data_IF_779138417464
#
_entry.id   IF_779138417464
#
_cell.length_a   1.000
_cell.length_b   1.000
_cell.length_c   1.000
_cell.angle_alpha   90.00
_cell.angle_beta   90.00
_cell.angle_gamma   90.00
#
_symmetry.space_group_name_H-M   'P 1'
#
loop_
_entity.id
_entity.type
_entity.pdbx_description
1 polymer ?
#
# COMPACT_ATOMS: atom_id res chain seq x y z
N UNK A 1 15.20 6.80 -32.10
CA UNK A 1 14.73 8.04 -32.41
C UNK A 1 14.49 9.03 -31.50
N UNK A 2 16.00 10.03 -31.49
CA UNK A 2 16.82 10.88 -30.61
C UNK A 2 15.61 11.58 -29.77
N UNK A 3 15.25 11.57 -28.28
CA UNK A 3 14.74 12.88 -27.57
C UNK A 3 15.72 13.84 -28.05
N UNK A 4 15.06 14.84 -28.60
CA UNK A 4 15.71 16.57 -28.55
C UNK A 4 15.84 17.10 -27.18
N UNK A 5 16.99 17.22 -26.59
CA UNK A 5 17.14 18.13 -25.35
C UNK A 5 17.04 19.47 -25.88
N UNK A 6 15.90 20.03 -25.41
CA UNK A 6 15.99 21.59 -25.25
C UNK A 6 16.46 22.18 -23.91
N UNK A 7 17.76 22.68 -24.74
CA UNK A 7 18.17 23.77 -23.86
C UNK A 7 17.76 24.71 -22.73
N UNK A 8 17.28 24.83 -21.92
CA UNK A 8 17.45 26.46 -21.57
C UNK A 8 18.93 27.28 -21.47
N UNK A 9 18.57 28.46 -21.61
CA UNK A 9 19.75 29.33 -21.13
C UNK A 9 19.82 28.84 -19.83
N UNK A 10 21.08 28.12 -19.48
CA UNK A 10 21.51 27.61 -18.27
C UNK A 10 22.35 29.17 -17.68
N UNK A 11 21.62 29.65 -16.51
CA UNK A 11 22.02 30.51 -15.49
C UNK A 11 22.91 29.98 -14.73
N UNK A 12 23.40 28.49 -14.32
CA UNK A 12 24.26 28.31 -13.71
C UNK A 12 25.89 28.39 -14.50
N UNK A 13 26.61 28.48 -13.56
CA UNK A 13 28.27 28.35 -14.27
C UNK A 13 28.88 27.06 -14.25
N UNK A 14 28.00 25.98 -13.77
CA UNK A 14 28.42 24.47 -13.66
C UNK A 14 27.25 23.93 -14.16
N UNK A 15 26.96 22.57 -14.50
CA UNK A 15 26.03 21.73 -14.61
C UNK A 15 26.33 20.31 -14.87
N UNK A 16 25.36 19.64 -14.61
CA UNK A 16 26.25 17.83 -14.84
C UNK A 16 25.64 17.37 -15.98
N UNK A 17 26.63 16.42 -16.93
CA UNK A 17 26.47 15.81 -18.44
C UNK A 17 27.04 14.53 -17.87
N UNK A 18 26.13 13.66 -17.78
CA UNK A 18 26.51 11.65 -17.88
C UNK A 18 27.05 11.86 -16.90
N UNK A 19 26.94 12.39 -14.98
CA UNK A 19 27.36 12.05 -14.08
C UNK A 19 29.01 12.94 -14.01
N UNK A 20 29.13 13.77 -14.75
CA UNK A 20 30.36 14.22 -14.14
C UNK A 20 30.22 16.12 -14.64
N UNK A 21 30.53 16.82 -13.46
CA UNK A 21 30.25 18.34 -13.61
C UNK A 21 31.31 19.10 -14.24
N UNK A 22 30.53 19.75 -15.18
CA UNK A 22 31.14 20.35 -16.52
C UNK A 22 30.53 21.90 -16.59
N UNK A 23 31.23 22.64 -17.57
CA UNK A 23 31.01 24.17 -18.11
C UNK A 23 30.99 24.08 -19.89
N UNK A 24 30.33 24.74 -20.31
CA UNK A 24 30.31 24.95 -21.21
C UNK A 24 31.36 26.64 -22.32
N UNK A 25 31.56 26.24 -23.21
CA UNK A 25 32.25 27.33 -23.62
C UNK A 25 31.45 28.55 -23.99
N UNK A 26 30.35 28.48 -24.20
CA UNK A 26 29.09 29.44 -23.96
C UNK A 26 29.47 29.80 -22.90
N UNK A 27 29.01 29.60 -21.72
CA UNK A 27 29.12 29.81 -20.06
C UNK A 27 30.67 31.16 -20.32
N UNK A 28 31.63 29.98 -20.36
CA UNK A 28 33.03 30.76 -20.88
C UNK A 28 33.09 32.36 -21.01
N UNK A 29 32.87 32.00 -22.83
CA UNK A 29 32.51 33.62 -23.18
C UNK A 29 32.00 34.60 -22.77
N UNK A 30 30.71 33.89 -21.95
CA UNK A 30 29.77 34.52 -22.00
C UNK A 30 30.42 36.03 -20.52
N UNK A 31 31.14 34.77 -19.03
CA UNK A 31 31.56 35.14 -18.15
C UNK A 31 32.03 36.02 -18.07
N UNK A 32 33.75 35.18 -19.02
CA UNK A 32 35.16 36.18 -19.30
C UNK A 32 34.87 37.37 -20.39
N UNK A 33 33.24 37.98 -20.69
CA UNK A 33 33.38 38.96 -21.66
C UNK A 33 34.09 38.33 -23.01
N UNK A 34 34.21 37.35 -23.71
CA UNK A 34 35.18 37.07 -24.67
C UNK A 34 34.10 36.79 -26.15
N UNK A 35 34.64 36.70 -27.47
CA UNK A 35 33.68 36.22 -27.90
C UNK A 35 33.74 34.78 -28.33
N UNK A 36 32.88 34.04 -28.60
CA UNK A 36 32.59 32.62 -28.45
C UNK A 36 33.53 31.98 -29.79
N UNK A 37 33.50 32.73 -30.47
CA UNK A 37 34.80 32.38 -31.74
C UNK A 37 36.29 32.56 -31.23
N UNK A 38 36.88 32.93 -30.31
CA UNK A 38 37.73 33.08 -29.82
C UNK A 38 38.00 32.02 -28.71
N UNK A 39 36.97 31.57 -27.70
CA UNK A 39 37.46 30.67 -26.95
C UNK A 39 37.46 29.30 -27.90
N UNK A 40 36.45 28.86 -28.49
CA UNK A 40 36.26 28.15 -29.39
C UNK A 40 38.12 27.66 -29.92
N UNK A 41 38.86 28.49 -30.35
CA UNK A 41 39.99 28.43 -30.95
C UNK A 41 40.90 28.03 -29.93
N UNK A 42 41.14 28.63 -28.48
CA UNK A 42 41.76 28.77 -27.47
C UNK A 42 41.78 26.82 -27.04
N UNK A 43 40.52 27.12 -27.11
CA UNK A 43 39.86 25.30 -26.73
C UNK A 43 40.67 24.28 -27.73
N UNK A 44 40.55 24.22 -29.30
CA UNK A 44 41.16 23.37 -29.85
C UNK A 44 42.56 23.80 -29.43
N UNK A 45 43.24 24.79 -29.16
CA UNK A 45 44.36 25.07 -29.09
C UNK A 45 45.03 24.27 -28.25
N UNK A 46 44.09 23.98 -26.84
CA UNK A 46 44.88 23.67 -25.76
C UNK A 46 44.12 21.78 -25.76
N UNK A 47 43.36 21.33 -26.36
CA UNK A 47 43.63 20.27 -27.12
C UNK A 47 44.71 19.30 -27.35
N UNK A 48 44.97 20.35 -28.68
CA UNK A 48 46.34 19.91 -29.56
C UNK A 48 47.54 19.51 -28.32
N UNK A 49 47.58 20.74 -27.12
CA UNK A 49 48.92 20.93 -26.85
C UNK A 49 49.16 19.89 -25.49
N UNK A 50 47.88 19.40 -25.18
CA UNK A 50 47.45 18.54 -24.14
C UNK A 50 47.63 16.81 -24.40
N UNK A 51 47.70 17.06 -25.40
CA UNK A 51 47.58 15.19 -26.10
C UNK A 51 46.02 14.24 -26.17
N UNK A 52 45.54 13.73 -26.73
CA UNK A 52 45.01 12.86 -27.02
C UNK A 52 43.86 12.42 -25.65
N UNK A 53 44.92 11.83 -24.63
CA UNK A 53 44.44 11.03 -22.92
C UNK A 53 43.65 12.57 -22.82
N UNK A 54 44.65 13.66 -22.04
CA UNK A 54 44.03 14.41 -21.37
C UNK A 54 42.60 15.15 -22.56
N UNK A 55 43.00 15.39 -23.50
CA UNK A 55 41.56 15.95 -24.38
C UNK A 55 40.60 15.30 -24.10
N UNK A 56 40.43 13.93 -24.72
CA UNK A 56 39.12 13.56 -25.43
C UNK A 56 38.53 13.04 -23.59
N UNK A 57 39.08 13.05 -22.25
CA UNK A 57 38.56 12.96 -20.97
C UNK A 57 37.96 14.42 -20.59
N UNK A 58 38.64 15.43 -21.19
CA UNK A 58 38.22 16.67 -19.92
C UNK A 58 37.63 18.00 -21.35
N UNK A 59 37.78 17.60 -22.60
CA UNK A 59 36.75 18.44 -23.85
C UNK A 59 35.99 17.76 -24.38
N UNK A 60 34.83 18.29 -24.38
CA UNK A 60 33.84 17.09 -24.95
C UNK A 60 32.84 17.74 -25.38
N UNK A 61 33.07 17.79 -27.30
CA UNK A 61 32.73 18.64 -28.30
C UNK A 61 30.79 18.44 -28.42
N UNK A 62 30.36 19.18 -28.34
CA UNK A 62 28.39 19.49 -28.44
C UNK A 62 28.25 20.18 -29.10
N UNK A 63 26.84 20.77 -29.29
CA UNK A 63 26.33 21.54 -30.75
C UNK A 63 25.08 22.25 -29.57
N UNK A 64 25.05 23.65 -30.00
CA UNK A 64 23.85 24.35 -29.54
C UNK A 64 23.02 24.69 -30.38
N UNK A 65 21.81 25.50 -30.70
CA UNK A 65 21.30 25.84 -31.52
C UNK A 65 20.83 27.03 -31.45
N UNK A 66 21.68 27.93 -32.67
CA UNK A 66 21.69 29.27 -32.49
C UNK A 66 19.99 30.21 -32.57
N UNK A 67 19.95 31.75 -32.41
CA UNK A 67 18.52 32.45 -32.61
C UNK A 67 18.32 31.94 -34.27
N UNK A 68 19.13 31.48 -35.19
CA UNK A 68 18.44 31.32 -36.36
C UNK A 68 18.54 30.03 -36.87
N UNK A 69 17.78 29.07 -35.65
CA UNK A 69 18.09 27.93 -35.92
C UNK A 69 19.08 27.11 -36.92
N UNK A 70 20.44 27.65 -36.55
CA UNK A 70 21.89 26.86 -37.50
C UNK A 70 22.70 26.29 -35.48
N UNK A 71 22.73 24.96 -36.40
CA UNK A 71 23.81 24.38 -35.44
C UNK A 71 25.16 24.50 -35.41
N UNK A 72 25.56 25.28 -33.95
CA UNK A 72 27.07 25.96 -33.73
C UNK A 72 27.78 24.68 -32.65
N UNK A 73 28.99 24.76 -32.76
CA UNK A 73 29.59 23.58 -32.26
C UNK A 73 29.98 24.44 -30.79
N UNK A 74 30.20 23.75 -29.71
CA UNK A 74 30.60 23.99 -28.52
C UNK A 74 31.28 23.16 -28.37
N UNK A 75 32.29 23.23 -26.50
CA UNK A 75 32.90 22.48 -25.78
C UNK A 75 32.24 22.27 -24.45
N UNK A 76 32.24 20.85 -23.81
CA UNK A 76 31.57 21.06 -22.15
C UNK A 76 32.66 20.94 -21.94
N UNK A 77 33.71 21.27 -20.80
CA UNK A 77 34.63 21.42 -20.32
C UNK A 77 34.50 20.69 -18.59
N UNK A 78 35.54 20.08 -18.01
CA UNK A 78 35.65 19.20 -16.87
C UNK A 78 36.45 20.94 -15.87
N UNK A 79 36.52 20.32 -14.65
CA UNK A 79 37.05 21.44 -13.44
C UNK A 79 38.59 21.58 -14.10
N UNK A 80 39.24 20.39 -14.72
CA UNK A 80 40.07 20.37 -14.90
C UNK A 80 40.52 21.27 -16.22
N UNK A 81 39.80 21.04 -17.41
CA UNK A 81 40.04 21.50 -18.63
C UNK A 81 39.70 23.63 -18.49
N UNK A 82 38.70 23.29 -18.10
CA UNK A 82 38.17 25.28 -17.33
C UNK A 82 39.35 25.19 -16.58
N UNK A 83 39.76 24.91 -15.37
CA UNK A 83 41.27 26.00 -15.30
C UNK A 83 42.38 25.79 -16.30
N UNK A 84 42.76 24.82 -17.05
CA UNK A 84 43.94 25.14 -17.92
C UNK A 84 43.37 25.82 -18.46
N UNK A 85 42.33 26.09 -19.48
CA UNK A 85 42.11 27.52 -20.54
C UNK A 85 41.98 28.42 -20.05
N UNK A 86 41.50 28.90 -18.67
CA UNK A 86 41.35 30.47 -18.39
C UNK A 86 42.74 30.94 -17.51
N UNK A 87 43.55 29.75 -17.12
CA UNK A 87 44.95 29.77 -16.48
C UNK A 87 45.85 31.40 -17.15
N UNK A 88 45.92 31.84 -18.27
CA UNK A 88 45.99 32.58 -19.05
C UNK A 88 45.00 34.34 -18.83
N UNK A 89 43.85 33.91 -18.22
CA UNK A 89 43.46 35.28 -17.43
C UNK A 89 43.82 35.96 -16.24
N UNK A 90 44.00 36.99 -16.19
CA UNK A 90 44.93 37.51 -15.45
C UNK A 90 44.28 38.43 -15.00
N UNK A 91 43.08 39.19 -15.82
CA UNK A 91 42.64 40.24 -14.71
C UNK A 91 42.45 40.41 -13.75
N UNK A 92 41.81 41.44 -12.63
CA UNK A 92 41.00 41.39 -11.88
C UNK A 92 39.81 40.43 -11.26
N UNK A 93 39.09 40.89 -12.28
CA UNK A 93 37.72 40.41 -12.41
C UNK A 93 37.72 38.98 -13.10
N UNK A 94 39.00 39.00 -13.64
CA UNK A 94 39.16 37.47 -13.88
C UNK A 94 39.36 36.35 -13.02
N UNK A 95 40.53 36.76 -12.08
CA UNK A 95 40.86 36.46 -10.82
C UNK A 95 39.37 35.46 -9.88
N UNK A 96 38.53 36.97 -9.91
CA UNK A 96 37.43 36.50 -9.53
C UNK A 96 36.39 35.80 -9.93
N UNK A 97 36.18 35.94 -10.95
CA UNK A 97 35.48 34.89 -12.04
C UNK A 97 35.84 33.46 -11.59
N UNK A 98 37.01 33.38 -11.67
CA UNK A 98 37.69 31.85 -11.56
C UNK A 98 37.61 31.15 -10.28
N UNK A 99 37.83 31.93 -8.94
CA UNK A 99 36.79 31.91 -7.74
C UNK A 99 35.42 30.93 -7.89
N UNK A 100 34.44 31.56 -7.97
CA UNK A 100 33.41 31.34 -8.39
C UNK A 100 33.49 30.07 -8.91
N UNK A 101 33.88 29.69 -10.11
CA UNK A 101 33.78 28.48 -11.03
C UNK A 101 34.37 27.23 -10.10
N UNK A 102 35.61 27.70 -9.57
CA UNK A 102 36.10 26.81 -8.65
C UNK A 102 34.77 26.08 -7.27
N UNK A 103 34.13 27.21 -6.43
CA UNK A 103 33.52 27.20 -5.60
C UNK A 103 32.19 26.32 -6.16
N UNK A 104 31.58 26.78 -7.30
CA UNK A 104 30.44 25.86 -7.82
C UNK A 104 30.47 24.63 -8.40
N UNK A 105 32.26 24.29 -8.52
CA UNK A 105 32.61 22.96 -9.07
C UNK A 105 32.65 21.72 -7.90
N UNK A 106 33.35 22.70 -6.77
CA UNK A 106 33.69 21.65 -5.47
C UNK A 106 31.65 21.52 -4.90
N UNK A 107 31.08 22.69 -5.13
CA UNK A 107 29.94 22.70 -4.39
C UNK A 107 28.50 21.27 -5.08
N UNK A 108 28.97 21.01 -6.89
CA UNK A 108 28.53 20.24 -7.63
C UNK A 108 28.81 19.20 -7.21
N UNK A 109 30.03 18.97 -7.34
CA UNK A 109 30.92 17.16 -7.28
C UNK A 109 30.14 16.81 -5.46
N UNK A 110 30.71 18.07 -4.36
CA UNK A 110 29.87 17.31 -3.44
C UNK A 110 28.34 17.25 -3.00
N UNK A 111 27.53 17.78 -3.62
CA UNK A 111 26.37 17.01 -3.91
C UNK A 111 25.98 15.65 -4.81
N UNK A 112 26.73 15.92 -5.97
CA UNK A 112 26.86 14.06 -6.74
C UNK A 112 27.53 13.22 -5.77
N UNK A 113 28.46 13.43 -5.33
CA UNK A 113 28.75 12.65 -3.68
C UNK A 113 27.98 12.66 -3.11
N UNK A 114 27.12 13.11 -2.52
CA UNK A 114 26.49 13.14 -1.14
C UNK A 114 25.10 12.05 -1.53
N UNK A 115 24.49 12.20 -3.03
CA UNK A 115 23.48 11.33 -3.77
C UNK A 115 24.24 9.85 -4.18
N UNK A 116 25.35 10.23 -4.32
CA UNK A 116 25.83 8.62 -4.64
C UNK A 116 26.30 7.88 -3.35
N UNK A 117 26.27 8.20 -2.25
CA UNK A 117 26.52 7.72 -0.72
C UNK A 117 25.40 7.37 -0.40
N UNK A 118 23.96 7.61 -0.72
CA UNK A 118 22.66 7.49 0.34
C UNK A 118 22.23 6.17 -0.48
N UNK A 119 22.53 5.24 -1.65
CA UNK A 119 22.20 4.56 -2.32
C UNK A 119 23.50 2.98 -2.82
N UNK A 120 24.29 3.12 -1.08
CA UNK A 120 25.26 1.51 -1.82
C UNK A 120 25.36 1.17 -0.62
N UNK A 121 24.60 0.86 0.51
CA UNK A 121 24.39 -0.10 1.73
C UNK A 121 23.74 -1.00 0.93
N UNK A 122 23.76 -2.33 0.37
CA UNK A 122 23.37 -3.33 0.73
C UNK A 122 22.28 -3.96 1.57
N UNK A 123 22.96 -3.70 3.36
CA UNK A 123 22.37 -4.16 4.36
C UNK A 123 21.21 -3.47 4.63
N UNK A 124 21.94 -1.66 4.68
CA UNK A 124 20.82 -0.87 4.97
C UNK A 124 19.62 -0.94 4.16
N UNK A 125 19.62 -1.20 2.25
CA UNK A 125 18.59 -1.77 2.00
C UNK A 125 17.66 -2.65 2.03
N UNK A 126 18.38 -3.68 2.36
CA UNK A 126 18.17 -5.17 3.05
C UNK A 126 17.18 -4.64 4.77
N UNK A 127 17.63 -4.20 5.26
CA UNK A 127 17.33 -3.54 6.65
C UNK A 127 15.69 -2.90 6.23
N UNK A 128 15.81 -1.92 5.51
CA UNK A 128 14.26 -1.13 5.30
C UNK A 128 13.56 -2.08 4.79
N UNK A 129 13.22 -2.70 3.48
CA UNK A 129 12.77 -3.79 3.32
C UNK A 129 12.15 -5.03 4.32
N UNK A 130 13.49 -5.74 5.56
CA UNK A 130 12.82 -5.75 6.13
C UNK A 130 11.67 -5.66 7.11
N UNK A 131 12.39 -4.22 7.68
CA UNK A 131 11.28 -3.76 8.56
C UNK A 131 10.09 -3.12 8.22
N UNK A 132 9.99 -3.00 6.70
CA UNK A 132 8.73 -2.92 6.20
C UNK A 132 7.91 -4.08 6.26
N UNK A 133 8.32 -5.35 5.82
CA UNK A 133 7.74 -6.65 5.75
C UNK A 133 7.43 -6.93 7.02
N UNK A 134 8.40 -6.99 7.88
CA UNK A 134 7.62 -7.21 9.33
C UNK A 134 6.90 -6.27 9.62
N UNK A 135 6.38 -4.91 9.37
CA UNK A 135 5.39 -4.01 9.42
C UNK A 135 3.76 -4.65 8.87
N UNK A 136 4.42 -4.64 7.58
CA UNK A 136 3.32 -5.58 7.01
C UNK A 136 2.49 -7.00 7.08
N UNK A 137 3.30 -7.60 8.04
CA UNK A 137 3.20 -9.14 8.38
C UNK A 137 2.47 -9.02 10.21
N UNK A 138 2.57 -7.93 10.29
CA UNK A 138 1.87 -7.11 11.30
C UNK A 138 0.92 -6.52 11.52
N UNK A 139 0.41 -5.72 10.36
CA UNK A 139 -0.66 -5.37 10.27
C UNK A 139 -1.79 -6.84 9.53
N UNK A 140 -1.20 -7.57 8.80
CA UNK A 140 -1.84 -8.61 7.93
C UNK A 140 -2.64 -9.44 9.50
N UNK A 141 -1.98 -9.44 10.27
CA UNK A 141 -1.78 -10.59 11.55
C UNK A 141 -2.94 -9.66 12.47
N UNK A 142 -3.33 -8.30 12.19
CA UNK A 142 -4.23 -7.63 12.83
C UNK A 142 -5.49 -7.17 12.41
N UNK A 143 -5.51 -7.09 10.68
CA UNK A 143 -6.41 -6.91 9.87
C UNK A 143 -7.21 -8.39 10.02
N UNK A 144 -6.64 -9.84 10.55
CA UNK A 144 -7.15 -10.82 10.30
C UNK A 144 -7.39 -11.23 11.66
N UNK A 145 -7.08 -10.77 12.62
CA UNK A 145 -7.67 -10.71 14.52
C UNK A 145 -9.30 -10.10 13.87
N UNK A 146 -9.02 -8.95 13.71
CA UNK A 146 -10.62 -7.91 13.53
C UNK A 146 -11.65 -8.54 12.44
N UNK A 147 -11.39 -9.12 11.65
CA UNK A 147 -12.22 -9.82 10.34
C UNK A 147 -12.70 -11.27 11.44
N UNK A 148 -12.14 -11.85 12.00
CA UNK A 148 -12.12 -13.01 12.79
C UNK A 148 -13.74 -12.63 13.97
N UNK A 149 -12.69 -11.29 14.63
CA UNK A 149 -13.91 -10.77 15.85
C UNK A 149 -15.42 -10.69 15.29
N UNK A 150 -15.07 -9.61 13.98
CA UNK A 150 -16.69 -9.46 13.18
C UNK A 150 -17.56 -10.54 12.72
N UNK A 151 -16.60 -11.55 12.59
CA UNK A 151 -17.29 -12.55 11.42
C UNK A 151 -17.75 -13.57 12.65
N UNK A 152 -17.03 -13.53 14.03
CA UNK A 152 -17.86 -14.01 14.71
C UNK A 152 -19.15 -13.20 15.61
N UNK A 153 -19.27 -12.33 15.68
CA UNK A 153 -19.86 -11.37 16.28
C UNK A 153 -21.14 -10.85 15.40
N UNK A 154 -21.34 -11.57 14.20
CA UNK A 154 -22.22 -11.41 13.04
C UNK A 154 -23.13 -12.10 13.67
N UNK A 155 -24.45 -11.52 13.63
CA UNK A 155 -25.87 -12.51 13.45
C UNK A 155 -26.46 -13.94 12.97
N UNK A 156 -26.73 -14.75 13.28
CA UNK A 156 -27.10 -16.01 12.34
C UNK A 156 -27.44 -15.74 11.20
N UNK A 157 -26.63 -16.61 10.32
CA UNK A 157 -27.12 -16.35 8.86
C UNK A 157 -28.31 -17.61 8.59
N UNK A 158 -28.79 -17.49 7.52
CA UNK A 158 -29.88 -18.50 6.77
C UNK A 158 -29.74 -19.66 7.15
N UNK A 159 -28.39 -19.93 6.79
CA UNK A 159 -28.29 -21.45 6.84
C UNK A 159 -27.86 -22.16 8.60
N UNK A 160 -27.67 -21.55 9.61
CA UNK A 160 -27.65 -21.37 10.58
C UNK A 160 -28.77 -21.52 11.89
N UNK A 161 -30.07 -20.00 11.22
CA UNK A 161 -31.23 -19.90 11.34
C UNK A 161 -31.64 -21.55 11.62
N UNK A 162 -31.55 -21.90 10.03
CA UNK A 162 -32.23 -23.42 10.21
C UNK A 162 -31.88 -24.34 10.48
N UNK A 163 -30.78 -24.37 10.87
CA UNK A 163 -29.83 -25.58 12.20
C UNK A 163 -30.93 -25.31 13.68
N UNK A 164 -30.93 -23.78 13.90
CA UNK A 164 -31.59 -23.68 15.02
C UNK A 164 -33.00 -24.45 15.44
N UNK A 165 -33.64 -24.39 13.69
CA UNK A 165 -35.01 -24.59 13.16
C UNK A 165 -35.12 -26.05 13.22
N UNK A 166 -34.39 -26.58 13.37
CA UNK A 166 -34.05 -28.09 12.67
C UNK A 166 -34.38 -28.65 14.17
N UNK A 167 -34.12 -28.14 14.81
CA UNK A 167 -33.11 -28.32 16.22
C UNK A 167 -34.33 -28.60 17.21
N UNK A 168 -34.92 -27.20 17.22
CA UNK A 168 -36.24 -27.01 17.87
C UNK A 168 -37.33 -27.79 17.25
N UNK A 169 -37.73 -27.76 16.00
CA UNK A 169 -38.93 -28.69 15.48
C UNK A 169 -38.57 -30.10 16.12
N UNK A 170 -37.36 -30.68 15.74
CA UNK A 170 -37.14 -32.10 16.24
C UNK A 170 -37.62 -32.16 17.52
N UNK A 171 -36.76 -31.58 18.45
CA UNK A 171 -37.19 -31.49 20.33
C UNK A 171 -39.06 -31.36 20.51
N UNK A 172 -39.96 -30.57 19.77
CA UNK A 172 -41.11 -30.32 19.73
C UNK A 172 -41.84 -31.33 19.29
N UNK A 173 -41.61 -31.75 18.25
CA UNK A 173 -42.16 -33.26 17.83
C UNK A 173 -42.44 -34.45 18.75
N UNK A 174 -41.03 -34.44 19.64
CA UNK A 174 -41.03 -35.64 20.47
C UNK A 174 -41.51 -35.12 21.40
N UNK A 175 -41.45 -34.05 22.18
CA UNK A 175 -42.06 -33.31 23.55
C UNK A 175 -43.51 -33.69 23.13
N UNK A 176 -43.98 -34.07 22.19
CA UNK A 176 -45.50 -33.90 21.76
C UNK A 176 -46.14 -35.40 21.56
N UNK A 177 -44.83 -35.69 21.43
CA UNK A 177 -45.13 -37.77 21.20
C UNK A 177 -45.76 -37.85 19.82
N UNK A 178 -44.85 -37.37 18.81
CA UNK A 178 -44.96 -37.66 17.37
C UNK A 178 -45.84 -37.03 16.70
N UNK A 179 -45.55 -36.73 15.54
CA UNK A 179 -46.48 -35.73 14.13
C UNK A 179 -48.00 -36.37 14.08
N UNK A 180 -48.07 -37.67 14.46
CA UNK A 180 -49.53 -37.88 14.78
C UNK A 180 -50.56 -38.05 16.25
N UNK A 181 -50.00 -37.54 16.86
CA UNK A 181 -50.38 -37.23 18.66
C UNK A 181 -51.25 -36.14 18.37
N UNK A 182 -52.30 -36.57 19.54
CA UNK A 182 -53.73 -35.75 19.41
C UNK A 182 -52.97 -34.01 20.10
N UNK A 183 -51.78 -34.30 20.48
CA UNK A 183 -51.46 -32.83 21.06
C UNK A 183 -50.22 -31.92 20.25
N UNK A 184 -49.99 -33.25 19.26
CA UNK A 184 -49.49 -32.27 18.02
C UNK A 184 -50.45 -31.14 17.12
N UNK A 185 -51.73 -32.27 16.90
CA UNK A 185 -52.87 -31.46 16.07
C UNK A 185 -53.34 -30.49 16.60
N UNK A 186 -53.01 -30.44 17.91
CA UNK A 186 -53.36 -29.33 18.24
C UNK A 186 -52.90 -28.36 18.34
N UNK A 187 -53.23 -27.12 17.32
CA UNK A 187 -52.42 -25.92 16.92
C UNK A 187 -52.27 -24.90 18.11
N UNK A 188 -53.12 -25.11 19.16
CA UNK A 188 -52.79 -23.60 20.18
C UNK A 188 -51.71 -24.47 21.29
N UNK A 189 -51.73 -25.72 21.82
CA UNK A 189 -50.86 -26.27 22.81
C UNK A 189 -49.60 -26.84 21.69
N UNK A 190 -49.55 -26.70 20.59
CA UNK A 190 -48.08 -26.99 19.59
C UNK A 190 -47.61 -25.10 19.63
N UNK A 191 -48.40 -24.62 19.17
CA UNK A 191 -47.56 -22.96 19.60
C UNK A 191 -47.33 -22.62 20.35
N UNK A 192 -47.98 -22.76 21.61
CA UNK A 192 -47.37 -22.54 23.24
C UNK A 192 -46.00 -23.39 23.79
N UNK A 193 -45.97 -24.73 23.29
CA UNK A 193 -44.56 -25.26 23.06
C UNK A 193 -43.29 -24.45 22.30
N UNK A 194 -43.75 -24.70 21.11
CA UNK A 194 -42.80 -23.71 20.54
C UNK A 194 -42.18 -22.29 21.07
N UNK A 195 -43.46 -21.57 21.20
CA UNK A 195 -42.87 -20.50 22.16
C UNK A 195 -42.54 -20.79 23.27
N UNK A 196 -42.32 -21.65 24.09
CA UNK A 196 -41.95 -21.75 25.08
C UNK A 196 -40.12 -22.23 25.10
N UNK A 197 -39.99 -23.05 24.28
CA UNK A 197 -38.64 -23.43 23.52
C UNK A 197 -38.14 -22.21 23.09
N UNK A 198 -38.56 -21.21 22.12
CA UNK A 198 -37.99 -20.08 21.59
C UNK A 198 -37.72 -19.57 22.85
N UNK A 199 -38.57 -18.86 23.98
CA UNK A 199 -38.70 -17.61 24.93
C UNK A 199 -37.31 -18.69 25.67
N UNK A 200 -37.00 -19.41 26.25
CA UNK A 200 -35.86 -20.01 26.70
C UNK A 200 -34.73 -19.10 26.01
N UNK A 201 -33.93 -20.14 24.70
CA UNK A 201 -33.70 -19.38 24.25
C UNK A 201 -33.29 -17.80 24.30
N UNK A 202 -34.33 -16.99 23.79
CA UNK A 202 -34.15 -15.70 23.93
C UNK A 202 -33.81 -15.10 25.22
N UNK A 203 -34.13 -15.90 26.53
CA UNK A 203 -33.66 -15.86 28.36
C UNK A 203 -32.48 -15.77 27.64
N UNK A 204 -31.97 -17.09 27.81
CA UNK A 204 -30.42 -17.36 27.54
C UNK A 204 -29.47 -16.21 26.68
N UNK A 205 -29.70 -16.21 26.00
CA UNK A 205 -29.19 -15.34 24.67
C UNK A 205 -29.14 -13.91 25.23
N UNK A 206 -30.27 -13.48 25.85
CA UNK A 206 -30.73 -11.85 26.25
C UNK A 206 -31.25 -11.06 24.85
N UNK A 207 -31.65 -11.71 23.85
CA UNK A 207 -32.26 -11.53 22.23
C UNK A 207 -33.61 -11.61 22.17
N UNK A 208 -34.41 -11.15 21.57
CA UNK A 208 -35.73 -11.12 20.89
C UNK A 208 -36.08 -11.66 20.28
N UNK A 209 -35.14 -12.60 19.18
CA UNK A 209 -34.84 -13.47 18.27
C UNK A 209 -33.92 -14.42 18.10
N UNK A 210 -34.07 -15.57 17.98
CA UNK A 210 -32.90 -16.51 17.94
C UNK A 210 -32.63 -16.62 16.87
N UNK A 211 -32.54 -15.65 15.44
CA UNK A 211 -31.88 -15.00 14.56
C UNK A 211 -30.79 -13.86 14.88
N UNK A 212 -30.75 -13.00 16.18
CA UNK A 212 -30.01 -12.38 16.74
C UNK A 212 -28.75 -12.94 17.43
N UNK A 213 -28.95 -13.96 17.96
CA UNK A 213 -27.83 -15.16 18.65
C UNK A 213 -26.37 -14.76 17.60
N UNK A 214 -25.33 -14.54 18.46
CA UNK A 214 -23.97 -14.49 17.75
C UNK A 214 -23.48 -15.58 16.96
N UNK A 215 -22.94 -15.32 16.08
CA UNK A 215 -22.27 -16.92 15.57
C UNK A 215 -21.66 -17.40 16.31
N UNK A 216 -20.74 -17.10 17.12
CA UNK A 216 -20.28 -18.14 18.02
C UNK A 216 -21.15 -18.88 19.49
N UNK A 217 -22.39 -18.21 19.04
CA UNK A 217 -23.05 -18.82 20.43
C UNK A 217 -23.79 -20.06 19.32
N UNK A 218 -23.87 -20.38 18.73
CA UNK A 218 -24.68 -21.64 17.84
C UNK A 218 -24.41 -22.84 18.09
N UNK A 219 -23.22 -23.35 17.92
CA UNK A 219 -23.12 -24.67 19.38
C UNK A 219 -23.68 -24.68 20.85
N UNK A 220 -23.66 -23.85 21.41
CA UNK A 220 -24.11 -23.32 22.67
C UNK A 220 -25.71 -23.41 22.72
N UNK A 221 -26.19 -22.65 21.75
CA UNK A 221 -27.67 -22.94 21.17
C UNK A 221 -28.64 -24.16 20.93
N UNK A 222 -27.44 -24.95 20.14
CA UNK A 222 -27.82 -26.37 19.89
C UNK A 222 -28.02 -26.99 21.20
N UNK A 223 -26.75 -27.40 21.73
CA UNK A 223 -26.61 -27.56 23.19
C UNK A 223 -27.92 -27.53 23.90
N UNK A 224 -28.45 -25.87 24.38
CA UNK A 224 -29.89 -25.53 25.36
C UNK A 224 -30.99 -26.38 24.81
N UNK A 225 -30.80 -26.19 23.29
CA UNK A 225 -32.07 -26.81 22.74
C UNK A 225 -32.48 -28.54 22.87
N UNK A 226 -31.14 -28.97 22.94
CA UNK A 226 -30.81 -30.86 22.55
C UNK A 226 -30.37 -31.57 24.03
N UNK A 227 -30.17 -30.66 24.75
CA UNK A 227 -29.66 -31.21 26.55
C UNK A 227 -30.16 -30.62 27.32
N UNK A 228 -30.10 -29.66 27.51
CA UNK A 228 -30.74 -28.57 28.64
C UNK A 228 -32.51 -28.07 28.85
N UNK A 229 -33.25 -28.39 27.60
CA UNK A 229 -33.99 -28.21 27.27
C UNK A 229 -35.23 -28.68 28.68
N UNK A 230 -36.14 -28.35 29.56
CA UNK A 230 -36.79 -28.53 30.48
C UNK A 230 -38.18 -28.12 29.79
N UNK A 231 -39.11 -29.31 30.14
CA UNK A 231 -40.62 -29.05 29.57
C UNK A 231 -41.45 -28.38 31.15
N UNK A 232 -42.07 -27.47 31.50
CA UNK A 232 -42.72 -26.70 32.42
C UNK A 232 -43.40 -28.08 32.74
N UNK A 233 -43.77 -27.86 33.61
CA UNK A 233 -44.67 -28.93 34.14
C UNK A 233 -46.38 -28.81 33.86
N UNK A 234 -46.74 -27.66 33.69
CA UNK A 234 -48.24 -27.40 33.52
C UNK A 234 -48.47 -27.76 32.05
N UNK A 235 -47.41 -27.81 31.19
CA UNK A 235 -47.12 -27.78 30.22
C UNK A 235 -46.96 -29.28 29.70
N UNK A 236 -46.52 -29.88 30.28
CA UNK A 236 -46.42 -31.29 30.11
C UNK A 236 -47.62 -32.24 30.64
N UNK A 237 -48.19 -32.06 31.40
CA UNK A 237 -49.13 -31.94 32.04
C UNK A 237 -50.45 -32.00 31.30
N UNK A 238 -50.73 -30.93 30.68
CA UNK A 238 -51.86 -30.07 29.41
C UNK A 238 -51.73 -31.26 27.84
N UNK A 239 -50.20 -31.52 28.06
CA UNK A 239 -50.06 -32.40 26.66
C UNK A 239 -49.91 -34.29 27.22
N UNK A 240 -50.18 -34.49 28.45
CA UNK A 240 -50.39 -35.44 29.09
C UNK A 240 -51.74 -36.13 28.25
N UNK A 241 -52.42 -35.04 29.49
CA UNK A 241 -53.80 -34.86 29.12
C UNK A 241 -54.72 -35.22 27.74
N UNK A 242 -53.91 -34.74 27.27
CA UNK A 242 -54.25 -34.32 25.30
C UNK A 242 -53.82 -35.01 24.82
N UNK A 243 -52.99 -36.35 24.93
CA UNK A 243 -52.78 -37.90 24.45
C UNK A 243 -53.46 -38.55 25.04
N UNK A 244 -53.91 -38.28 25.97
CA UNK A 244 -54.56 -39.46 26.81
C UNK A 244 -56.42 -39.75 26.25
N UNK A 245 -56.53 -38.11 25.28
CA UNK A 245 -57.88 -38.47 25.29
C UNK A 245 -58.27 -38.95 23.72
N UNK A 246 -59.05 -40.00 23.69
CA UNK A 246 -59.59 -40.95 22.54
C UNK A 246 -59.95 -40.00 21.69
N UNK A 247 -58.87 -39.97 20.18
CA UNK A 247 -59.35 -39.25 19.14
C UNK A 247 -60.74 -40.10 18.26
N UNK A 248 -61.99 -39.45 18.21
CA UNK A 248 -62.87 -40.17 17.82
C UNK A 248 -62.96 -40.17 15.51
N UNK A 249 -61.54 -40.09 15.39
CA UNK A 249 -61.21 -40.25 13.69
C UNK A 249 -60.66 -41.98 13.91
N UNK A 250 -60.42 -42.36 14.93
CA UNK A 250 -59.59 -43.72 15.19
C UNK A 250 -60.75 -44.74 15.54
N UNK A 251 -62.38 -44.68 15.58
CA UNK A 251 -63.02 -45.50 15.66
C UNK A 251 -63.89 -45.72 14.99
N UNK A 252 -63.61 -45.31 13.64
CA UNK A 252 -64.38 -45.88 11.85
C UNK A 252 -63.65 -46.67 11.60
#
# INVERSE_FOLDING_TARGET
MGQLTDSPVHSSLVFEVNGKVVTDSLVIAKIFKKDHFDVLKEVRKQIVSVGEEFGGENFHESTYMNSKNRRIPKYDLTEEAFTLLVMGYTSREAVGIKIKFMKEFKRMKQYIQNQQNVQKDPMGVLKLTFAALEGHTQEIQEIKSEVKGLRENTPLYAIECEEITRAVKRLGVMLLGGKNSNSYQDIGLRRKLYRDIYSQLHREFGVNSYKAIKRHHLDRAIQIINEEYSIPTVLNEEITVKNSQINMADIQ
#
